data_IF_741993748444
#
_entry.id   IF_741993748444
#
_cell.length_a   1.000
_cell.length_b   1.000
_cell.length_c   1.000
_cell.angle_alpha   90.00
_cell.angle_beta   90.00
_cell.angle_gamma   90.00
#
_symmetry.space_group_name_H-M   'P 1'
#
loop_
_entity.id
_entity.type
_entity.pdbx_description
1 polymer ?
#
# COMPACT_ATOMS: atom_id res chain seq x y z
N UNK A 1 7.16 23.76 -6.03
CA UNK A 1 7.32 23.27 -7.43
C UNK A 1 6.00 22.62 -7.60
N UNK A 2 5.25 23.10 -8.39
CA UNK A 2 3.50 22.90 -8.72
C UNK A 2 2.97 21.87 -9.62
N UNK A 3 3.52 20.93 -9.78
CA UNK A 3 3.01 19.83 -9.76
C UNK A 3 3.03 18.55 -8.92
N UNK A 4 1.41 18.38 -8.90
CA UNK A 4 1.56 16.58 -7.85
C UNK A 4 2.08 15.47 -8.43
N UNK A 5 3.02 15.16 -7.48
CA UNK A 5 4.00 13.66 -7.47
C UNK A 5 3.12 12.72 -8.16
N UNK A 6 2.01 12.75 -7.50
CA UNK A 6 1.20 11.25 -7.75
C UNK A 6 1.22 11.39 -9.68
N UNK A 7 1.68 12.27 -10.39
CA UNK A 7 1.13 12.65 -11.64
C UNK A 7 2.76 13.07 -12.62
N UNK A 8 3.60 12.57 -11.46
CA UNK A 8 4.91 12.07 -12.22
C UNK A 8 4.94 11.20 -13.09
N UNK A 9 5.69 11.52 -13.85
CA UNK A 9 6.05 10.00 -14.84
C UNK A 9 6.99 9.52 -14.39
N UNK A 10 6.79 7.69 -14.58
CA UNK A 10 7.50 6.99 -13.34
C UNK A 10 7.34 5.32 -14.88
N UNK A 11 8.71 5.62 -15.29
CA UNK A 11 8.68 4.02 -16.40
C UNK A 11 7.59 3.80 -17.07
N UNK A 12 7.47 5.31 -17.75
CA UNK A 12 6.39 6.08 -18.88
C UNK A 12 4.52 5.83 -18.36
N UNK A 13 4.85 5.86 -16.80
CA UNK A 13 3.26 6.07 -16.90
C UNK A 13 2.74 6.71 -15.42
N UNK A 14 2.14 7.59 -14.75
CA UNK A 14 2.02 8.39 -13.42
C UNK A 14 1.91 7.33 -12.53
N UNK A 15 3.12 7.84 -11.24
CA UNK A 15 3.60 7.20 -10.52
C UNK A 15 2.96 6.17 -9.47
N UNK A 16 1.59 6.76 -9.48
CA UNK A 16 -0.05 6.63 -8.77
C UNK A 16 -0.03 5.40 -9.65
N UNK A 17 0.04 4.84 -11.12
CA UNK A 17 -0.29 3.60 -11.55
C UNK A 17 0.32 2.39 -10.58
N UNK A 18 1.82 2.99 -10.51
CA UNK A 18 2.49 1.77 -9.89
C UNK A 18 1.85 1.26 -9.05
N UNK A 19 1.56 2.27 -7.85
CA UNK A 19 1.13 1.47 -6.24
C UNK A 19 -0.34 0.55 -6.78
N UNK A 20 -0.75 1.07 -7.48
CA UNK A 20 -2.20 0.63 -8.19
C UNK A 20 -1.61 -0.98 -8.75
N UNK A 21 -0.89 -1.08 -9.85
CA UNK A 21 -0.52 -2.46 -10.30
C UNK A 21 0.33 -3.31 -9.46
N UNK A 22 0.84 -2.82 -8.07
CA UNK A 22 1.30 -3.43 -7.37
C UNK A 22 0.53 -3.66 -6.24
N UNK A 23 -0.48 -3.01 -5.59
CA UNK A 23 -2.00 -3.54 -4.75
C UNK A 23 -3.03 -3.76 -4.81
N UNK A 24 -3.54 -3.74 -6.84
CA UNK A 24 -4.56 -3.64 -6.93
C UNK A 24 -5.44 -4.96 -7.15
N UNK A 25 -4.29 -6.05 -6.68
CA UNK A 25 -4.32 -7.37 -6.67
C UNK A 25 -4.39 -8.23 -5.39
N UNK A 26 -4.85 -7.52 -4.58
CA UNK A 26 -5.17 -7.46 -3.18
C UNK A 26 -5.96 -6.74 -2.67
N UNK A 27 -6.92 -6.14 -3.27
CA UNK A 27 -7.95 -4.85 -2.79
C UNK A 27 -9.21 -5.34 -3.64
N UNK A 28 -10.06 -5.24 -2.55
CA UNK A 28 -11.63 -5.16 -3.13
C UNK A 28 -12.00 -3.98 -3.19
N UNK A 29 -11.48 -2.95 -2.63
CA UNK A 29 -11.74 -1.76 -3.07
C UNK A 29 -10.52 -0.60 -3.34
N UNK A 30 -10.59 -0.15 -4.50
CA UNK A 30 -8.99 1.29 -4.18
C UNK A 30 -9.68 2.19 -3.90
N UNK A 31 -9.20 3.39 -2.96
CA UNK A 31 -9.58 4.47 -2.36
C UNK A 31 -8.57 5.40 -2.48
N UNK A 32 -8.24 5.99 -3.44
CA UNK A 32 -7.27 7.66 -3.47
C UNK A 32 -7.60 8.32 -2.87
N UNK A 33 -7.34 8.91 -1.99
CA UNK A 33 -7.82 10.79 -1.17
C UNK A 33 -6.79 11.86 -1.87
N UNK A 34 -7.34 12.92 -2.01
CA UNK A 34 -6.58 13.92 -3.02
C UNK A 34 -7.65 15.28 -2.59
N UNK A 35 -6.30 16.18 -2.27
CA UNK A 35 -6.82 17.51 -2.39
C UNK A 35 -7.26 18.09 -4.12
N UNK A 36 -6.82 17.18 -4.91
CA UNK A 36 -6.56 17.65 -6.43
C UNK A 36 -7.22 16.28 -7.17
N UNK A 37 -8.56 16.08 -7.02
CA UNK A 37 -9.47 14.98 -7.79
C UNK A 37 -9.40 15.31 -8.85
N UNK A 38 -8.94 16.85 -9.66
CA UNK A 38 -8.96 17.18 -11.61
C UNK A 38 -7.83 16.49 -12.11
N UNK A 39 -6.51 16.71 -11.17
CA UNK A 39 -5.28 15.99 -11.36
C UNK A 39 -5.25 14.41 -11.97
N UNK A 40 -6.07 14.04 -10.93
CA UNK A 40 -6.15 12.26 -10.62
C UNK A 40 -7.11 11.78 -11.82
N UNK A 41 -8.16 12.91 -13.01
CA UNK A 41 -9.32 12.28 -13.19
C UNK A 41 -9.01 11.67 -14.59
N UNK A 42 -7.78 11.23 -14.53
CA UNK A 42 -7.41 10.35 -15.94
C UNK A 42 -7.16 8.85 -15.70
N UNK A 43 -7.04 9.06 -14.12
CA UNK A 43 -7.36 7.30 -13.77
C UNK A 43 -8.22 6.68 -13.89
N UNK A 44 -9.61 7.58 -13.83
CA UNK A 44 -11.10 7.01 -14.27
C UNK A 44 -11.63 6.81 -15.54
N UNK A 45 -10.51 6.91 -16.22
CA UNK A 45 -10.72 6.92 -18.22
C UNK A 45 -9.36 5.83 -18.55
N UNK A 46 -8.48 5.78 -18.36
CA UNK A 46 -7.56 5.00 -18.49
C UNK A 46 -7.13 3.59 -18.13
N UNK A 47 -6.96 3.77 -16.86
CA UNK A 47 -6.81 2.21 -15.92
C UNK A 47 -8.78 1.53 -15.26
N UNK A 48 -8.40 0.27 -16.13
CA UNK A 48 -9.74 -0.67 -16.08
C UNK A 48 -9.99 -1.42 -14.56
N UNK A 49 -9.86 -0.30 -13.86
CA UNK A 49 -10.08 -0.83 -12.53
C UNK A 49 -10.98 -0.16 -11.60
N UNK A 50 -12.80 -1.03 -12.08
CA UNK A 50 -13.49 -0.91 -12.37
C UNK A 50 -14.14 -0.73 -10.54
N UNK A 51 -12.82 -0.72 -9.61
CA UNK A 51 -13.14 -0.93 -7.94
C UNK A 51 -12.45 0.38 -7.06
N UNK A 52 -12.08 1.74 -8.42
CA UNK A 52 -10.97 2.63 -7.49
C UNK A 52 -12.00 3.35 -7.60
N UNK A 53 -11.97 4.82 -6.40
CA UNK A 53 -12.90 5.64 -6.40
C UNK A 53 -11.72 6.58 -5.76
N UNK A 54 -11.81 8.04 -6.35
CA UNK A 54 -11.51 9.27 -5.89
C UNK A 54 -12.10 9.69 -4.57
N UNK A 55 -12.03 10.34 -3.32
CA UNK A 55 -12.47 11.13 -2.54
C UNK A 55 -11.11 12.03 -2.29
N UNK A 56 -12.54 13.05 -1.54
CA UNK A 56 -11.42 14.55 -1.34
C UNK A 56 -11.30 14.34 -0.08
N UNK A 57 -10.03 14.68 0.54
CA UNK A 57 -9.89 15.03 2.32
C UNK A 57 -10.66 16.10 2.18
N UNK A 58 -12.05 15.31 4.00
CA UNK A 58 -12.48 15.95 4.70
C UNK A 58 -11.72 17.36 5.10
N UNK A 59 -10.66 17.33 5.09
CA UNK A 59 -10.04 18.83 6.17
C UNK A 59 -9.28 19.79 5.25
N UNK A 60 -9.33 21.07 4.99
CA UNK A 60 -8.48 21.87 4.43
C UNK A 60 -7.23 21.83 4.52
N UNK A 61 -7.11 22.06 6.13
CA UNK A 61 -5.37 22.19 6.63
C UNK A 61 -5.42 20.65 6.20
N UNK A 62 -3.75 20.18 5.64
CA UNK A 62 -3.06 19.06 5.54
C UNK A 62 -2.60 18.16 7.03
N UNK A 63 -2.70 17.48 7.09
CA UNK A 63 -1.72 16.49 8.14
C UNK A 63 -1.70 15.07 8.00
N UNK A 64 -0.91 14.39 8.27
CA UNK A 64 -0.67 12.88 8.04
C UNK A 64 -2.08 12.20 8.90
N UNK A 65 -2.61 12.97 10.17
CA UNK A 65 -3.20 12.15 10.84
C UNK A 65 -5.14 12.72 9.81
N UNK A 66 -5.24 13.54 9.32
CA UNK A 66 -6.01 14.08 8.46
C UNK A 66 -6.08 13.36 7.25
N UNK A 67 -5.32 12.82 6.69
CA UNK A 67 -5.02 11.86 5.49
C UNK A 67 -5.74 10.51 6.17
N UNK A 68 -4.76 9.64 6.93
CA UNK A 68 -5.42 8.92 7.80
C UNK A 68 -7.16 8.31 8.18
N UNK A 69 -7.49 9.70 8.84
CA UNK A 69 -9.07 9.42 8.83
C UNK A 69 -9.40 9.34 8.03
N UNK A 70 -9.15 10.55 7.00
CA UNK A 70 -10.07 10.27 5.47
C UNK A 70 -9.67 9.26 5.09
N UNK A 71 -9.05 8.75 4.90
CA UNK A 71 -9.16 6.96 4.05
C UNK A 71 -9.74 6.12 4.88
N UNK A 72 -9.77 5.84 6.25
CA UNK A 72 -10.49 5.04 6.90
C UNK A 72 -11.95 5.57 6.72
N UNK A 73 -12.28 6.44 7.02
CA UNK A 73 -13.66 7.11 6.69
C UNK A 73 -14.40 6.88 5.29
N UNK A 74 -13.31 6.65 4.45
CA UNK A 74 -14.06 6.39 2.84
C UNK A 74 -14.16 4.86 2.80
N UNK A 75 -13.34 4.65 3.24
CA UNK A 75 -13.08 2.81 3.08
C UNK A 75 -14.74 2.08 3.58
N UNK A 76 -14.82 1.16 3.02
CA UNK A 76 -15.99 0.70 3.12
C UNK A 76 -16.56 -0.06 4.23
N UNK A 77 -15.11 -1.04 4.53
CA UNK A 77 -15.04 -2.14 5.02
C UNK A 77 -14.13 -2.21 6.12
N UNK A 78 -14.03 -3.37 6.93
CA UNK A 78 -13.50 -3.33 8.47
C UNK A 78 -11.93 -3.58 8.50
N UNK A 79 -11.50 -3.43 7.77
CA UNK A 79 -9.87 -3.78 8.00
C UNK A 79 -9.70 -3.02 6.41
N UNK A 80 -8.58 -2.37 6.63
CA UNK A 80 -8.19 -1.06 5.69
C UNK A 80 -6.42 -0.83 5.76
N UNK A 81 -5.90 -1.63 4.45
CA UNK A 81 -4.48 -1.20 4.53
C UNK A 81 -4.19 0.08 4.45
N UNK A 82 -3.51 0.80 4.69
CA UNK A 82 -2.93 2.22 4.45
C UNK A 82 -1.53 2.49 3.54
N UNK A 83 -1.51 3.00 2.29
CA UNK A 83 -0.10 3.04 1.74
C UNK A 83 0.24 4.50 1.35
N UNK A 84 1.43 5.02 1.21
CA UNK A 84 1.28 6.59 0.96
C UNK A 84 1.91 6.20 -0.65
N UNK A 85 1.49 6.99 -1.00
CA UNK A 85 1.55 7.24 -2.86
C UNK A 85 3.34 7.26 -3.04
N UNK A 86 4.05 7.86 -2.39
CA UNK A 86 5.33 7.67 -2.77
C UNK A 86 6.07 6.88 -2.41
N UNK A 87 5.62 5.68 -1.68
CA UNK A 87 6.00 4.62 -1.47
C UNK A 87 6.13 3.54 -2.78
N UNK A 88 7.00 3.81 -3.96
CA UNK A 88 6.94 3.43 -5.53
C UNK A 88 7.02 1.49 -4.96
N UNK A 89 7.54 0.98 -4.00
CA UNK A 89 7.84 -0.41 -3.48
C UNK A 89 7.02 -1.21 -2.64
N UNK A 90 6.11 -0.58 -2.38
CA UNK A 90 4.84 -0.63 -1.57
C UNK A 90 4.63 -2.12 -1.51
N UNK A 91 4.38 -2.90 -0.54
CA UNK A 91 4.81 -4.33 -0.44
C UNK A 91 3.05 -5.52 -0.27
N UNK A 92 2.70 -6.07 -1.58
CA UNK A 92 1.31 -6.63 -0.83
C UNK A 92 1.68 -7.94 0.15
N UNK A 93 2.87 -8.62 -0.45
CA UNK A 93 2.97 -9.81 1.25
C UNK A 93 3.17 -8.85 2.57
N UNK A 94 3.50 -7.78 2.60
CA UNK A 94 3.49 -7.56 4.25
C UNK A 94 1.96 -6.74 4.46
N UNK A 95 1.76 -6.47 3.51
CA UNK A 95 0.24 -5.91 4.06
C UNK A 95 -0.57 -7.10 4.37
N UNK A 96 -0.17 -8.17 3.57
CA UNK A 96 -1.01 -9.57 3.80
C UNK A 96 -0.62 -10.36 4.86
N UNK A 97 0.69 -10.32 5.65
CA UNK A 97 0.83 -10.81 6.95
C UNK A 97 0.60 -9.81 7.65
N UNK A 98 0.48 -8.53 8.04
CA UNK A 98 -0.20 -7.62 8.59
C UNK A 98 -1.76 -7.50 8.92
N UNK A 99 -2.61 -8.13 7.87
CA UNK A 99 -3.77 -8.25 7.67
C UNK A 99 -3.84 -9.84 8.59
N UNK A 100 -3.38 -10.73 8.35
CA UNK A 100 -3.61 -12.21 8.99
C UNK A 100 -3.02 -12.07 10.80
N UNK A 101 -2.11 -11.06 10.87
CA UNK A 101 -2.04 -11.23 12.76
C UNK A 101 -2.69 -9.75 12.86
N UNK A 102 -3.62 -9.12 12.39
CA UNK A 102 -4.30 -8.21 13.12
C UNK A 102 -5.40 -8.78 13.14
N UNK A 103 -6.20 -9.86 12.09
CA UNK A 103 -7.38 -10.86 12.21
C UNK A 103 -7.22 -11.58 13.32
N UNK A 104 -5.72 -12.46 13.71
CA UNK A 104 -5.95 -13.33 14.74
C UNK A 104 -5.99 -13.04 15.68
N UNK A 105 -5.18 -12.07 16.04
CA UNK A 105 -5.22 -10.61 17.66
C UNK A 105 -6.27 -10.13 18.30
N UNK A 106 -7.54 -10.00 17.27
CA UNK A 106 -8.58 -9.22 17.29
C UNK A 106 -7.39 -7.63 18.24
N UNK A 107 -6.56 -7.29 17.52
CA UNK A 107 -5.62 -6.05 17.42
C UNK A 107 -6.76 -5.13 17.23
N UNK A 108 -6.17 -3.84 17.37
CA UNK A 108 -7.00 -2.51 16.38
C UNK A 108 -5.76 -1.98 15.20
N UNK A 109 -4.22 -2.34 15.13
CA UNK A 109 -3.49 -1.69 14.23
C UNK A 109 -2.53 -2.99 14.17
N UNK A 110 -1.96 -3.41 12.75
CA UNK A 110 -0.57 -3.68 12.69
C UNK A 110 0.13 -2.86 12.05
N UNK A 111 1.39 -2.34 12.60
CA UNK A 111 2.59 -1.64 12.35
C UNK A 111 3.80 -1.73 11.79
N UNK A 112 4.90 -1.84 10.79
CA UNK A 112 5.76 -2.02 10.89
C UNK A 112 6.58 -1.00 11.66
N UNK A 113 7.58 -1.09 12.44
CA UNK A 113 8.47 -0.22 13.21
C UNK A 113 9.85 -0.67 12.15
N UNK A 114 10.36 0.61 11.90
CA UNK A 114 11.66 0.69 11.74
C UNK A 114 12.63 1.63 12.62
N UNK A 115 13.93 1.80 12.58
CA UNK A 115 14.62 2.45 13.18
C UNK A 115 14.30 3.70 13.46
N UNK A 116 13.96 3.84 12.35
CA UNK A 116 12.89 5.79 12.50
C UNK A 116 11.88 5.87 13.04
N UNK A 117 11.40 4.61 13.61
CA UNK A 117 9.74 5.21 14.21
C UNK A 117 8.46 3.99 13.24
N UNK A 118 7.05 4.17 13.68
CA UNK A 118 6.81 3.14 13.08
C UNK A 118 5.96 4.12 11.49
N UNK A 119 5.90 2.83 10.55
CA UNK A 119 5.56 3.15 9.15
C UNK A 119 3.95 3.55 9.17
N UNK A 120 2.62 4.29 9.82
CA UNK A 120 1.35 4.65 9.82
C UNK A 120 1.14 4.58 8.52
N UNK A 121 1.84 4.44 7.24
CA UNK A 121 1.31 4.31 5.49
C UNK A 121 2.12 3.72 5.13
N UNK A 122 2.08 2.49 5.79
CA UNK A 122 2.22 1.03 5.19
C UNK A 122 1.81 0.03 6.27
N UNK A 123 0.86 0.20 6.81
CA UNK A 123 0.24 -0.53 8.14
C UNK A 123 -1.66 -0.89 7.57
N UNK A 124 -1.84 -2.30 8.22
CA UNK A 124 -3.06 -2.43 8.31
C UNK A 124 -4.06 -2.06 9.79
N UNK A 125 -5.26 -0.98 9.69
CA UNK A 125 -5.91 -1.02 10.61
C UNK A 125 -7.62 -1.44 10.39
N UNK A 126 -7.91 -1.52 11.72
CA UNK A 126 -9.55 -2.43 12.01
C UNK A 126 -10.42 -0.95 11.77
N UNK A 127 -10.90 -0.51 10.99
CA UNK A 127 -11.59 0.54 10.74
C UNK A 127 -12.29 1.33 11.91
N UNK A 128 -13.28 0.33 12.55
CA UNK A 128 -14.36 0.36 13.67
C UNK A 128 -13.69 0.65 14.82
N UNK A 129 -12.52 0.25 15.30
CA UNK A 129 -11.94 0.37 16.13
C UNK A 129 -10.85 1.93 16.78
N UNK A 130 -9.91 1.80 15.46
CA UNK A 130 -9.15 3.10 14.76
C UNK A 130 -9.77 4.60 14.49
N UNK A 131 -10.81 4.90 14.25
CA UNK A 131 -11.62 5.69 14.02
C UNK A 131 -11.82 6.68 14.94
N UNK A 132 -12.34 5.93 16.20
CA UNK A 132 -12.87 6.87 17.36
C UNK A 132 -11.63 6.97 17.88
N UNK A 133 -10.32 6.64 17.83
CA UNK A 133 -9.38 7.28 18.76
C UNK A 133 -8.64 8.41 17.76
N UNK A 134 -8.71 7.58 16.37
CA UNK A 134 -7.92 9.15 15.62
C UNK A 134 -9.36 10.36 15.78
N UNK A 135 -10.13 10.18 15.82
CA UNK A 135 -11.06 10.89 15.70
C UNK A 135 -10.86 12.18 16.95
N UNK A 136 -10.49 11.46 18.37
CA UNK A 136 -10.21 12.07 19.30
C UNK A 136 -8.83 13.19 19.35
N UNK A 137 -7.93 12.25 19.13
CA UNK A 137 -6.87 12.90 18.44
C UNK A 137 -6.71 14.28 17.45
N UNK A 138 -7.87 14.23 16.65
CA UNK A 138 -8.18 15.38 15.66
C UNK A 138 -8.65 16.47 16.52
N UNK A 139 -9.39 15.97 17.56
CA UNK A 139 -10.55 16.87 17.85
C UNK A 139 -9.53 17.78 19.17
N UNK A 140 -8.47 17.15 19.44
CA UNK A 140 -7.51 17.94 20.42
C UNK A 140 -6.25 18.03 19.50
N UNK A 141 -6.26 18.56 18.55
CA UNK A 141 -5.86 19.66 17.58
C UNK A 141 -4.11 18.69 16.88
N UNK A 142 -3.86 17.37 17.14
CA UNK A 142 -3.51 16.61 16.91
C UNK A 142 -2.86 16.62 15.28
N UNK A 143 -1.25 16.26 14.59
CA UNK A 143 -1.28 16.39 13.74
C UNK A 143 -0.27 14.91 12.87
N UNK A 144 0.06 14.56 13.79
CA UNK A 144 0.61 12.99 13.19
C UNK A 144 0.35 12.07 13.53
N UNK A 145 0.19 11.26 12.57
CA UNK A 145 -0.54 9.99 12.35
C UNK A 145 -0.27 8.89 13.57
N UNK A 146 0.76 8.83 14.34
CA UNK A 146 1.16 7.67 15.43
C UNK A 146 0.65 8.60 16.79
N UNK A 147 0.51 9.43 16.77
CA UNK A 147 -0.37 9.94 18.37
C UNK A 147 -1.26 9.44 19.13
N UNK A 148 -1.92 8.81 18.62
CA UNK A 148 -2.82 7.95 19.09
C UNK A 148 -2.58 6.38 19.58
N UNK A 149 -1.46 6.17 19.28
CA UNK A 149 -1.38 4.57 19.14
C UNK A 149 -0.88 3.95 20.32
N UNK A 150 -0.63 4.79 21.23
CA UNK A 150 -0.36 4.33 22.88
C UNK A 150 -1.86 4.76 23.61
N UNK A 151 -2.88 4.64 22.56
CA UNK A 151 -4.35 4.65 23.21
C UNK A 151 -4.74 3.66 22.48
N UNK A 152 -4.18 2.62 21.59
CA UNK A 152 -4.57 1.51 20.42
C UNK A 152 -4.08 -0.19 21.45
N UNK A 153 -4.72 -1.34 20.46
CA UNK A 153 -3.97 -2.05 20.86
C UNK A 153 -2.71 -2.71 19.47
N UNK A 154 -1.75 -2.54 19.38
CA UNK A 154 -1.15 -2.75 18.60
C UNK A 154 -0.34 -3.63 18.58
N UNK A 155 0.25 -4.57 17.03
CA UNK A 155 0.32 -5.36 16.41
C UNK A 155 1.77 -4.55 16.19
N UNK A 156 3.04 -4.40 16.58
CA UNK A 156 4.08 -4.20 15.73
C UNK A 156 4.73 -5.22 15.26
N UNK A 157 4.88 -4.79 13.82
CA UNK A 157 5.88 -5.39 12.94
C UNK A 157 7.33 -5.32 12.75
N UNK A 158 8.01 -5.63 13.69
CA UNK A 158 9.15 -6.11 13.51
C UNK A 158 10.28 -5.65 12.85
N UNK A 159 11.32 -5.40 12.50
CA UNK A 159 12.33 -5.67 11.22
C UNK A 159 12.48 -6.91 10.61
N UNK A 160 12.19 -7.64 11.81
CA UNK A 160 12.36 -9.81 11.44
C UNK A 160 11.49 -10.17 10.87
N UNK A 161 10.30 -9.41 11.06
CA UNK A 161 8.76 -9.90 10.41
C UNK A 161 8.75 -9.16 9.75
N UNK A 162 9.37 -7.54 9.10
CA UNK A 162 8.96 -7.19 7.84
C UNK A 162 9.83 -7.88 6.98
N UNK A 163 10.86 -8.31 6.95
CA UNK A 163 11.79 -8.84 6.51
C UNK A 163 11.17 -10.54 6.08
N UNK A 164 10.64 -10.93 6.72
CA UNK A 164 10.08 -12.18 6.65
C UNK A 164 9.00 -12.37 6.27
N UNK A 165 8.19 -11.44 5.57
CA UNK A 165 6.85 -10.87 4.91
C UNK A 165 7.59 -10.44 3.72
N UNK A 166 8.53 -9.34 3.60
CA UNK A 166 9.23 -9.13 2.36
C UNK A 166 10.65 -9.18 2.42
N UNK A 167 11.28 -10.44 1.69
CA UNK A 167 12.28 -10.72 1.90
C UNK A 167 13.27 -10.03 0.66
N UNK A 168 12.60 -9.28 -0.15
CA UNK A 168 13.35 -7.80 -0.75
C UNK A 168 13.55 -6.37 -0.41
N UNK A 169 12.74 -6.80 0.51
CA UNK A 169 13.11 -5.29 1.64
C UNK A 169 12.43 -3.71 0.69
N UNK A 170 13.12 -3.12 1.00
CA UNK A 170 12.78 -1.90 0.32
C UNK A 170 11.21 -0.83 0.37
N UNK A 171 10.51 -1.79 1.27
CA UNK A 171 8.82 -1.42 1.41
C UNK A 171 8.16 0.23 1.78
N UNK A 172 9.92 0.51 2.42
CA UNK A 172 9.48 1.70 2.91
C UNK A 172 10.06 3.02 2.34
N UNK A 173 10.65 2.77 1.15
CA UNK A 173 11.23 3.61 0.61
C UNK A 173 10.58 4.71 0.03
N UNK A 174 10.59 6.08 0.08
CA UNK A 174 9.88 7.21 0.00
C UNK A 174 10.69 7.75 -1.33
N UNK A 175 10.32 8.09 -1.98
CA UNK A 175 10.96 9.03 -3.56
C UNK A 175 10.18 10.59 -3.22
N UNK A 176 11.38 11.68 -2.83
CA UNK A 176 10.58 12.48 -2.66
C UNK A 176 10.82 13.98 -3.69
N UNK A 177 11.89 13.58 -4.70
CA UNK A 177 12.61 14.47 -5.57
C UNK A 177 12.67 13.50 -6.92
N UNK A 178 12.34 14.37 -8.10
CA UNK A 178 12.28 13.98 -8.87
C UNK A 178 14.15 13.09 -9.61
N UNK A 179 14.94 13.46 -8.89
CA UNK A 179 16.52 12.89 -9.32
C UNK A 179 15.99 11.71 -8.49
N UNK A 180 15.55 11.53 -7.11
CA UNK A 180 15.71 10.26 -6.79
C UNK A 180 14.54 9.24 -7.91
N UNK A 181 13.75 10.04 -8.29
CA UNK A 181 13.26 9.26 -9.31
C UNK A 181 13.44 8.66 -10.64
N UNK A 182 14.27 9.65 -10.90
CA UNK A 182 14.94 9.24 -12.33
C UNK A 182 16.03 8.18 -12.08
N UNK A 183 16.75 8.56 -10.74
CA UNK A 183 17.76 7.26 -10.71
C UNK A 183 17.32 5.95 -10.11
N UNK A 184 15.97 5.96 -9.48
CA UNK A 184 15.06 5.07 -9.53
C UNK A 184 14.71 3.91 -10.81
N UNK A 185 14.42 4.60 -11.40
CA UNK A 185 13.91 4.28 -12.81
C UNK A 185 15.12 3.73 -13.61
N UNK A 186 16.26 4.43 -13.93
CA UNK A 186 17.16 3.87 -14.25
C UNK A 186 17.76 2.22 -13.20
N UNK A 187 17.85 2.31 -11.93
CA UNK A 187 17.82 1.20 -11.40
C UNK A 187 16.90 -0.01 -11.77
N UNK A 188 15.21 0.17 -12.06
CA UNK A 188 14.63 -0.60 -12.26
C UNK A 188 14.81 -1.12 -13.83
N UNK A 189 14.76 -0.40 -14.72
CA UNK A 189 15.48 -0.77 -15.84
C UNK A 189 16.58 -1.39 -15.70
N UNK A 190 17.47 -1.26 -15.11
CA UNK A 190 19.14 -2.50 -15.41
C UNK A 190 18.47 -3.50 -14.41
N UNK A 191 18.00 -3.28 -13.51
CA UNK A 191 17.56 -4.74 -13.17
C UNK A 191 16.85 -5.46 -13.86
N UNK A 192 15.73 -4.98 -14.51
CA UNK A 192 14.80 -5.75 -15.32
C UNK A 192 16.09 -6.00 -16.88
N UNK A 193 16.71 -5.34 -17.31
CA UNK A 193 17.77 -5.89 -18.12
C UNK A 193 18.72 -7.13 -17.46
N UNK A 194 19.23 -7.05 -16.37
CA UNK A 194 19.94 -7.33 -15.67
C UNK A 194 19.16 -9.04 -15.47
N UNK A 195 17.86 -9.12 -14.96
CA UNK A 195 17.07 -10.15 -15.07
C UNK A 195 16.89 -11.30 -16.25
N UNK A 196 16.95 -9.97 -17.45
CA UNK A 196 16.65 -10.71 -18.87
C UNK A 196 18.35 -11.45 -19.14
N UNK A 197 19.36 -11.20 -18.44
CA UNK A 197 20.40 -10.98 -18.94
C UNK A 197 20.91 -12.17 -18.11
N UNK A 198 21.47 -12.30 -16.74
CA UNK A 198 21.63 -13.60 -16.16
C UNK A 198 21.34 -13.51 -14.58
N UNK A 199 20.76 -14.49 -13.89
CA UNK A 199 20.97 -14.64 -12.55
C UNK A 199 22.15 -15.10 -11.68
N UNK A 200 22.36 -14.47 -10.30
CA UNK A 200 22.49 -13.93 -9.68
C UNK A 200 23.87 -13.16 -8.84
N UNK A 201 23.65 -11.98 -8.44
CA UNK A 201 24.28 -11.60 -6.92
C UNK A 201 23.88 -10.70 -5.99
N UNK A 202 23.57 -10.82 -4.77
CA UNK A 202 23.64 -9.88 -4.03
C UNK A 202 23.84 -8.29 -4.01
N UNK A 203 23.00 -7.67 -3.33
CA UNK A 203 23.21 -6.39 -2.81
C UNK A 203 22.55 -5.58 -1.68
N UNK A 204 23.39 -4.79 -0.88
CA UNK A 204 22.63 -4.59 0.78
C UNK A 204 22.48 -3.17 0.17
N UNK A 205 20.97 -2.61 0.87
CA UNK A 205 20.76 -1.77 1.19
C UNK A 205 21.39 -0.55 1.75
N UNK A 206 21.65 0.71 1.64
CA UNK A 206 22.07 1.86 2.45
C UNK A 206 20.46 2.80 2.37
N UNK A 207 20.51 3.04 3.44
CA UNK A 207 19.24 4.29 4.20
C UNK A 207 19.81 5.65 4.29
N UNK A 208 18.79 6.16 3.60
CA UNK A 208 19.06 7.48 3.56
C UNK A 208 17.94 7.96 4.61
N UNK A 209 18.78 9.42 5.56
CA UNK A 209 18.52 9.89 6.53
C UNK A 209 16.75 10.51 6.13
N UNK A 210 16.00 10.40 6.95
CA UNK A 210 14.30 11.05 7.22
C UNK A 210 14.37 12.27 8.12
N UNK A 211 14.74 13.42 7.45
CA UNK A 211 14.71 14.42 8.06
C UNK A 211 13.17 14.78 8.27
N UNK A 212 12.78 15.35 9.27
CA UNK A 212 11.61 16.36 9.01
C UNK A 212 11.08 17.56 8.43
N UNK A 213 10.32 17.81 7.98
CA UNK A 213 9.39 19.00 7.35
C UNK A 213 9.46 19.32 6.10
N UNK A 214 9.40 18.51 5.38
CA UNK A 214 8.62 18.33 3.57
C UNK A 214 7.12 18.41 3.32
N UNK A 215 6.72 19.37 3.08
CA UNK A 215 4.93 19.16 2.72
C UNK A 215 4.59 18.10 2.05
N UNK A 216 3.08 17.72 2.71
CA UNK A 216 2.58 16.61 2.47
C UNK A 216 1.59 16.35 1.46
N UNK A 217 2.50 15.98 0.47
CA UNK A 217 1.42 15.27 -1.41
C UNK A 217 1.01 13.83 -0.47
N UNK A 218 0.33 13.76 0.25
CA UNK A 218 -0.88 12.63 0.17
C UNK A 218 -1.42 12.33 -0.18
N UNK A 219 -1.13 11.07 -0.81
CA UNK A 219 -2.66 10.37 -1.68
C UNK A 219 -2.34 8.79 -1.08
N UNK A 220 -3.44 8.64 -0.30
CA UNK A 220 -3.43 7.33 0.53
C UNK A 220 -4.12 5.87 -0.53
N UNK A 221 -3.55 5.11 -0.68
CA UNK A 221 -4.29 3.87 -1.53
C UNK A 221 -4.84 3.22 0.11
N UNK A 222 -5.90 2.63 0.03
CA UNK A 222 -6.75 1.74 0.60
C UNK A 222 -7.02 0.66 -0.22
N UNK A 223 -7.06 -0.66 0.99
CA UNK A 223 -7.16 -1.84 0.35
C UNK A 223 -7.79 -2.57 1.48
N UNK A 224 -8.49 -3.60 1.19
CA UNK A 224 -9.81 -4.54 1.36
C UNK A 224 -9.82 -5.62 1.67
N UNK A 225 -10.25 -6.33 2.43
CA UNK A 225 -9.81 -7.84 2.99
C UNK A 225 -10.50 -9.11 2.19
N UNK A 226 -11.17 -8.89 1.25
CA UNK A 226 -12.10 -10.27 0.95
C UNK A 226 -11.27 -10.61 -0.25
N UNK A 227 -10.10 -10.01 -0.92
CA UNK A 227 -9.57 -10.38 -1.77
C UNK A 227 -7.86 -11.05 -1.01
N UNK A 228 -7.83 -10.10 -0.20
CA UNK A 228 -6.65 -11.02 0.59
C UNK A 228 -6.60 -12.38 0.70
N UNK A 229 -7.63 -12.22 1.01
CA UNK A 229 -7.89 -14.35 1.33
C UNK A 229 -8.26 -14.65 0.17
N UNK A 230 -8.49 -14.45 -0.43
CA UNK A 230 -9.19 -15.64 -1.93
C UNK A 230 -7.77 -15.37 -3.11
N UNK A 231 -6.63 -14.61 -3.17
CA UNK A 231 -5.31 -14.46 -3.69
C UNK A 231 -4.56 -15.73 -3.02
N UNK A 232 -4.77 -15.54 -1.69
CA UNK A 232 -4.11 -16.46 -1.13
C UNK A 232 -4.58 -18.28 -1.32
N UNK A 233 -5.26 -18.46 -1.65
CA UNK A 233 -5.80 -19.97 -2.19
C UNK A 233 -5.21 -20.09 -3.69
N UNK A 234 -4.85 -19.56 -4.24
CA UNK A 234 -4.21 -19.17 -5.65
C UNK A 234 -2.55 -19.22 -5.61
N UNK A 235 -1.80 -18.57 -4.18
CA UNK A 235 -0.45 -18.51 -4.47
C UNK A 235 -0.18 -19.16 -3.46
N UNK A 236 -0.36 -20.57 -3.31
CA UNK A 236 -0.10 -21.79 -2.90
C UNK A 236 -0.45 -22.97 -3.74
N UNK A 237 -1.01 -22.67 -4.74
CA UNK A 237 -0.80 -23.60 -5.93
C UNK A 237 -0.48 -22.93 -7.15
N UNK A 238 -0.10 -21.58 -6.83
CA UNK A 238 1.00 -21.55 -8.44
C UNK A 238 2.61 -21.28 -8.13
N UNK A 239 3.19 -22.84 -8.22
CA UNK A 239 4.20 -22.92 -8.63
C UNK A 239 4.22 -22.56 -10.40
N UNK A 240 5.34 -21.81 -10.29
CA UNK A 240 5.66 -20.77 -11.62
C UNK A 240 5.93 -21.98 -12.52
N UNK A 241 4.71 -22.48 -13.56
CA UNK A 241 4.72 -22.78 -14.82
C UNK A 241 4.48 -21.48 -16.08
N UNK A 242 5.17 -20.92 -16.28
CA UNK A 242 5.50 -20.51 -17.12
C UNK A 242 5.79 -20.94 -18.69
N UNK A 243 4.95 -21.74 -19.03
CA UNK A 243 5.29 -21.96 -20.38
C UNK A 243 4.02 -22.32 -21.27
N UNK A 244 3.72 -20.82 -22.59
CA UNK A 244 3.46 -20.83 -23.97
C UNK A 244 2.58 -21.38 -23.72
N UNK A 245 0.78 -21.37 -24.16
CA UNK A 245 -0.14 -21.67 -24.87
C UNK A 245 -0.48 -22.69 -25.18
N UNK A 246 -1.92 -23.74 -24.53
CA UNK A 246 -2.55 -24.17 -25.56
C UNK A 246 -4.26 -24.23 -24.65
N UNK A 247 -5.42 -23.42 -25.18
CA UNK A 247 -6.16 -23.05 -24.66
C UNK A 247 -6.97 -24.39 -24.39
N UNK A 248 -7.11 -25.12 -23.50
CA UNK A 248 -8.45 -26.37 -23.07
C UNK A 248 -9.10 -25.83 -22.21
N UNK A 249 -10.28 -25.62 -22.37
CA UNK A 249 -11.56 -25.48 -21.66
C UNK A 249 -12.08 -26.85 -20.59
N UNK A 250 -11.87 -26.50 -19.46
CA UNK A 250 -12.42 -27.38 -18.07
C UNK A 250 -13.61 -26.74 -18.02
N UNK A 251 -15.15 -27.66 -18.00
CA UNK A 251 -15.97 -27.66 -17.23
C UNK A 251 -15.79 -28.12 -15.80
N UNK A 252 -16.12 -26.96 -14.84
CA UNK A 252 -16.20 -27.58 -13.69
C UNK A 252 -17.66 -28.00 -13.52
N UNK A 253 -18.08 -29.30 -13.48
CA UNK A 253 -18.85 -30.13 -12.76
C UNK A 253 -19.02 -29.67 -11.25
N UNK A 254 -20.54 -29.35 -10.83
CA UNK A 254 -20.73 -29.42 -9.34
C UNK A 254 -20.42 -30.50 -8.68
N UNK A 255 -20.24 -30.90 -7.61
CA UNK A 255 -21.06 -31.75 -7.16
C UNK A 255 -21.15 -31.46 -5.60
N UNK A 256 -22.42 -31.91 -6.03
CA UNK A 256 -23.86 -31.68 -4.28
C UNK A 256 -22.85 -32.55 -3.42
N UNK A 257 -22.85 -32.05 -2.08
CA UNK A 257 -22.83 -33.05 -1.20
C UNK A 257 -24.04 -32.67 -0.14
N UNK A 258 -25.19 -33.05 0.12
CA UNK A 258 -25.83 -33.35 1.02
C UNK A 258 -25.61 -34.78 2.07
N UNK A 259 -25.36 -34.13 3.27
CA UNK A 259 -26.08 -35.09 4.66
C UNK A 259 -25.88 -34.46 5.77
#
# INVERSE_FOLDING_TARGET
>A
MGRPKATVSFCGAPLICRGLKRLGHIADELIITSNDKDSLGFLCSGVTLDKLRLVSDLYEKRSALNGLYTALLAASNPYVAVVACDMIFASAPLLTAEYEALELSGADAAVPRTSHGYEPFHAVYRRETCLPLIKAALDQGQTKATVWFEKAKLIEFTPAMVLHADPRGGSFVNVNTPQELADMEQRILNETMTKIANLPEDMGGQTIDCDNNSECHQQILVVDEGHIRNNMLVSHHTSCDLSCGHTQHLQLQSVALQR
#
